data_IF_097418377914
#
_entry.id   IF_097418377914
#
_cell.length_a   1.000
_cell.length_b   1.000
_cell.length_c   1.000
_cell.angle_alpha   90.00
_cell.angle_beta   90.00
_cell.angle_gamma   90.00
#
_symmetry.space_group_name_H-M   'P 1'
#
loop_
_entity.id
_entity.type
_entity.pdbx_description
1 polymer ?
#
# COMPACT_ATOMS: atom_id res chain seq x y z
N UNK A 1 19.28 1.45 13.32
CA UNK A 1 20.72 2.19 12.74
C UNK A 1 21.91 2.16 12.90
N UNK A 2 22.04 3.25 13.84
CA UNK A 2 23.44 3.32 14.85
C UNK A 2 23.47 2.91 15.91
N UNK A 3 22.72 2.11 16.50
CA UNK A 3 23.34 1.23 17.64
C UNK A 3 24.59 -0.15 17.09
N UNK A 4 23.85 -0.58 15.71
CA UNK A 4 24.33 -1.88 15.34
C UNK A 4 25.23 -1.58 14.02
N UNK A 5 25.63 -0.20 13.45
CA UNK A 5 26.42 0.01 12.28
C UNK A 5 25.74 -0.39 11.15
N UNK A 6 24.51 -0.78 10.93
CA UNK A 6 23.74 -0.67 9.82
C UNK A 6 24.05 0.43 9.09
N UNK A 7 24.11 0.54 7.54
CA UNK A 7 24.78 1.71 6.69
C UNK A 7 24.29 0.95 5.42
N UNK A 8 24.69 -0.67 4.97
CA UNK A 8 23.61 -1.05 3.87
C UNK A 8 22.05 -1.39 3.77
N UNK A 9 21.69 -0.65 3.17
CA UNK A 9 20.48 -1.31 2.61
C UNK A 9 19.24 -0.01 2.42
N UNK A 10 17.90 0.03 2.00
CA UNK A 10 16.84 1.21 1.17
C UNK A 10 16.05 1.09 2.26
N UNK A 11 15.75 2.06 2.92
CA UNK A 11 14.45 2.39 3.59
C UNK A 11 13.16 2.95 2.40
N UNK A 12 12.29 1.98 2.96
CA UNK A 12 10.84 2.43 2.19
C UNK A 12 9.89 2.53 2.70
N UNK A 13 8.72 3.45 3.17
CA UNK A 13 7.88 3.72 3.31
C UNK A 13 6.89 3.18 2.86
N UNK A 14 6.25 2.02 3.69
CA UNK A 14 5.02 1.47 2.72
C UNK A 14 3.71 0.87 3.58
N UNK A 15 2.93 1.82 3.76
CA UNK A 15 1.73 1.45 3.91
C UNK A 15 0.90 0.85 3.95
N UNK A 16 -0.06 0.14 4.60
CA UNK A 16 -0.38 -1.72 5.08
C UNK A 16 -1.70 -1.24 4.33
N UNK A 17 -2.65 -0.62 3.39
CA UNK A 17 -3.63 -0.54 2.65
C UNK A 17 -3.04 -0.53 0.98
N UNK A 18 -1.82 0.17 1.04
CA UNK A 18 -1.33 0.09 -0.53
C UNK A 18 -1.16 -1.26 -1.46
N UNK A 19 -1.13 -0.70 -2.71
CA UNK A 19 -0.82 -1.67 -3.27
C UNK A 19 0.38 -1.50 -3.96
N UNK A 20 1.39 -2.61 -4.39
CA UNK A 20 2.52 -2.75 -4.85
C UNK A 20 3.03 -3.96 -5.85
N UNK A 21 3.52 -3.30 -7.00
CA UNK A 21 4.09 -4.02 -8.11
C UNK A 21 5.51 -4.78 -7.27
N UNK A 22 5.59 -5.65 -7.63
CA UNK A 22 6.77 -6.29 -7.35
C UNK A 22 8.58 -5.38 -7.83
N UNK A 23 7.90 -5.43 -9.00
CA UNK A 23 9.31 -4.24 -9.75
C UNK A 23 9.57 -3.24 -8.94
N UNK A 24 9.10 -2.80 -8.11
CA UNK A 24 9.10 -1.57 -7.53
C UNK A 24 9.85 -1.81 -7.07
N UNK A 25 10.47 -2.89 -5.66
CA UNK A 25 11.41 -3.71 -4.98
C UNK A 25 12.81 -3.67 -5.86
N UNK A 26 13.01 -4.06 -7.56
CA UNK A 26 13.56 -4.16 -7.82
C UNK A 26 14.42 -2.47 -8.54
N UNK A 27 13.69 -1.47 -8.59
CA UNK A 27 13.99 -0.61 -9.12
C UNK A 27 14.65 0.18 -7.99
N UNK A 28 14.27 0.39 -6.57
CA UNK A 28 14.73 1.21 -5.44
C UNK A 28 15.85 0.67 -5.08
N UNK A 29 16.02 -0.91 -5.43
CA UNK A 29 17.08 -1.64 -4.56
C UNK A 29 18.66 -1.22 -4.57
N UNK A 30 18.88 0.05 -5.34
CA UNK A 30 20.23 0.31 -5.91
C UNK A 30 20.16 1.65 -6.10
N UNK A 31 19.09 2.90 -5.03
CA UNK A 31 19.14 4.00 -4.95
C UNK A 31 20.26 3.96 -3.76
N UNK A 32 21.11 5.12 -4.23
CA UNK A 32 22.26 5.86 -4.10
C UNK A 32 22.14 6.91 -2.83
N UNK A 33 21.08 7.55 -2.45
CA UNK A 33 20.60 8.94 -2.25
C UNK A 33 18.86 8.56 -2.11
N UNK A 34 18.44 9.24 -2.86
CA UNK A 34 16.88 9.26 -2.72
C UNK A 34 16.22 8.86 -3.87
N UNK A 35 15.06 8.13 -4.03
CA UNK A 35 15.01 7.68 -5.29
C UNK A 35 13.83 8.12 -5.44
N UNK A 36 12.95 8.90 -6.70
CA UNK A 36 11.26 8.71 -6.21
C UNK A 36 10.63 8.37 -7.93
N UNK A 37 9.74 8.50 -7.70
CA UNK A 37 8.50 7.87 -8.44
C UNK A 37 7.17 7.78 -8.66
N UNK A 38 6.13 7.20 -9.66
CA UNK A 38 5.11 7.66 -9.65
C UNK A 38 4.05 7.08 -8.36
N UNK A 39 2.91 7.82 -7.59
CA UNK A 39 1.98 6.84 -6.97
C UNK A 39 0.93 7.41 -7.99
N UNK A 40 0.03 6.15 -8.63
CA UNK A 40 -1.72 6.00 -8.72
C UNK A 40 -2.31 6.21 -7.47
N UNK A 41 -3.66 6.81 -7.83
CA UNK A 41 -4.97 7.15 -6.89
C UNK A 41 -4.50 7.86 -6.35
N UNK A 42 -3.66 9.31 -6.63
CA UNK A 42 -3.95 10.17 -5.88
C UNK A 42 -5.11 11.02 -5.90
N UNK A 43 -5.57 11.67 -5.33
CA UNK A 43 -6.35 12.26 -5.16
C UNK A 43 -6.91 12.99 -6.28
N UNK A 44 -7.05 13.96 -6.35
CA UNK A 44 -7.34 15.31 -7.37
C UNK A 44 -6.89 14.47 -8.93
N UNK A 45 -5.64 14.40 -8.63
CA UNK A 45 -5.07 13.87 -10.07
C UNK A 45 -4.77 13.02 -10.44
N UNK A 46 -5.21 11.46 -9.36
CA UNK A 46 -5.13 10.13 -9.87
C UNK A 46 -3.64 10.26 -9.73
N UNK A 47 -2.57 10.33 -9.91
CA UNK A 47 -0.92 10.71 -10.19
C UNK A 47 -0.30 11.73 -9.42
N UNK A 48 0.46 10.98 -8.20
CA UNK A 48 1.85 12.18 -7.57
C UNK A 48 3.06 11.77 -7.89
N UNK A 49 3.88 12.63 -8.05
CA UNK A 49 5.19 12.03 -8.98
C UNK A 49 6.33 13.51 -8.97
N UNK A 50 7.59 13.27 -9.55
CA UNK A 50 8.40 13.75 -9.92
C UNK A 50 8.11 13.82 -11.19
N UNK A 51 8.04 15.51 -11.41
CA UNK A 51 8.29 15.96 -13.24
C UNK A 51 9.41 15.38 -13.60
N UNK A 52 9.88 14.83 -15.00
CA UNK A 52 11.49 14.41 -15.18
C UNK A 52 11.49 14.65 -16.48
N UNK A 53 12.70 15.64 -16.75
CA UNK A 53 13.03 16.03 -18.06
C UNK A 53 14.99 15.91 -18.11
N UNK A 54 14.94 15.51 -19.40
CA UNK A 54 16.18 14.37 -19.93
C UNK A 54 16.80 13.82 -18.74
N UNK A 55 16.12 13.13 -18.16
CA UNK A 55 16.87 12.21 -16.70
C UNK A 55 16.89 12.54 -14.90
N UNK A 56 16.41 13.77 -15.60
CA UNK A 56 16.11 15.18 -14.05
C UNK A 56 15.16 15.13 -13.60
N UNK A 57 14.74 15.56 -12.38
CA UNK A 57 13.83 15.90 -11.87
C UNK A 57 13.85 17.59 -11.89
N UNK A 58 13.04 18.03 -12.28
CA UNK A 58 12.95 19.55 -13.13
C UNK A 58 11.42 19.89 -11.76
N UNK A 59 10.40 19.09 -10.76
CA UNK A 59 9.30 19.58 -10.17
C UNK A 59 8.74 18.75 -9.69
N UNK A 60 7.54 18.64 -9.45
CA UNK A 60 6.45 17.70 -8.86
C UNK A 60 5.30 18.05 -9.57
N UNK A 61 4.30 16.96 -9.72
CA UNK A 61 3.38 17.25 -9.92
C UNK A 61 1.86 16.09 -8.31
N UNK A 62 1.15 16.94 -7.86
CA UNK A 62 0.67 16.78 -6.59
C UNK A 62 -0.37 17.41 -7.07
N UNK A 63 -1.49 16.52 -6.23
CA UNK A 63 -2.43 17.80 -5.51
C UNK A 63 -2.69 18.49 -4.79
N UNK A 64 -1.91 18.05 -3.33
CA UNK A 64 -1.32 18.67 -2.34
C UNK A 64 -0.66 19.43 -2.53
N UNK A 65 -0.11 20.60 -3.10
CA UNK A 65 1.13 21.35 -2.67
C UNK A 65 1.39 22.01 -1.58
N UNK A 66 0.40 23.04 -0.65
CA UNK A 66 0.30 23.21 0.46
C UNK A 66 1.51 24.06 1.08
N UNK A 67 2.62 24.67 -0.05
CA UNK A 67 3.96 24.85 0.05
C UNK A 67 4.99 24.20 0.95
N UNK A 68 4.88 23.07 0.19
CA UNK A 68 5.72 21.73 0.65
C UNK A 68 6.35 21.74 -0.65
N UNK A 69 8.33 21.40 0.18
CA UNK A 69 8.97 21.67 -1.13
C UNK A 69 9.17 20.17 -1.88
N UNK A 70 8.84 19.37 -0.90
CA UNK A 70 8.67 18.22 -1.61
C UNK A 70 7.35 17.52 -1.80
N UNK A 71 6.43 17.74 -2.42
CA UNK A 71 5.25 17.81 -2.57
C UNK A 71 5.23 16.16 -3.02
N UNK A 72 5.49 15.06 -2.44
CA UNK A 72 5.04 13.48 -2.80
C UNK A 72 4.68 13.09 -1.68
N UNK A 73 3.80 12.00 -1.85
CA UNK A 73 3.53 10.81 -1.35
C UNK A 73 4.07 9.87 -0.43
N UNK A 74 4.13 9.57 0.46
CA UNK A 74 4.97 8.89 1.61
C UNK A 74 5.33 7.50 0.85
N UNK A 75 4.76 6.76 -0.15
CA UNK A 75 4.90 5.88 -0.73
C UNK A 75 5.82 5.89 -2.33
N UNK A 76 5.75 7.09 -2.32
CA UNK A 76 6.40 7.91 -3.43
C UNK A 76 8.18 7.88 -3.90
N UNK A 77 8.79 7.46 -2.84
CA UNK A 77 10.25 7.62 -2.18
C UNK A 77 10.81 6.33 -1.35
N UNK A 78 12.11 6.39 -1.75
CA UNK A 78 12.75 5.47 -1.19
C UNK A 78 14.60 5.84 -0.79
N UNK A 79 14.77 5.48 0.55
CA UNK A 79 16.03 6.49 0.75
C UNK A 79 17.22 5.44 1.10
N UNK A 80 18.61 5.91 0.89
CA UNK A 80 19.39 5.28 1.51
C UNK A 80 20.07 5.65 2.81
N UNK A 81 20.48 4.44 3.07
CA UNK A 81 20.38 3.93 5.13
C UNK A 81 21.89 5.16 5.39
N UNK A 82 22.95 4.85 4.42
CA UNK A 82 24.09 5.29 4.56
C UNK A 82 24.23 6.74 4.29
N UNK A 83 23.50 7.20 3.42
CA UNK A 83 22.90 8.87 3.06
C UNK A 83 22.13 9.38 4.58
N UNK A 84 21.04 8.64 4.53
CA UNK A 84 20.54 9.24 5.71
C UNK A 84 21.20 9.30 7.02
N UNK A 85 22.11 8.18 6.92
CA UNK A 85 23.15 8.00 8.43
C UNK A 85 23.82 9.36 8.73
N UNK A 86 24.40 10.26 7.30
CA UNK A 86 24.77 11.04 7.04
C UNK A 86 24.59 12.63 8.15
N UNK A 87 22.97 12.54 7.98
CA UNK A 87 22.20 13.59 9.13
C UNK A 87 21.61 13.16 10.20
N UNK A 88 21.92 13.38 11.21
CA UNK A 88 22.02 12.89 12.85
C UNK A 88 20.25 13.49 13.27
N UNK A 89 20.35 14.33 12.82
CA UNK A 89 18.44 14.61 12.71
C UNK A 89 17.58 14.47 11.50
N UNK A 90 17.92 13.48 10.81
CA UNK A 90 16.60 12.74 10.17
C UNK A 90 15.63 12.34 11.35
N UNK A 91 14.97 12.58 10.97
CA UNK A 91 13.34 12.03 11.77
C UNK A 91 12.33 12.32 11.24
N UNK A 92 10.87 11.74 11.55
CA UNK A 92 9.48 12.03 10.53
C UNK A 92 8.67 12.44 11.73
N UNK A 93 8.82 13.96 11.49
CA UNK A 93 7.85 14.50 12.68
C UNK A 93 6.26 14.01 12.37
N UNK A 94 5.73 14.27 13.56
CA UNK A 94 4.21 13.46 13.31
C UNK A 94 3.26 15.23 13.15
N UNK A 95 3.46 15.66 12.08
CA UNK A 95 2.75 17.00 11.44
C UNK A 95 1.66 16.88 10.43
N UNK A 96 0.67 16.69 10.64
CA UNK A 96 -0.40 16.30 9.44
C UNK A 96 -0.15 16.90 8.05
N UNK A 97 0.21 16.26 7.25
CA UNK A 97 0.57 16.86 5.81
C UNK A 97 1.48 17.29 5.52
N UNK A 98 2.85 17.07 6.10
CA UNK A 98 4.13 17.61 6.34
C UNK A 98 5.30 16.47 6.56
N UNK A 99 4.82 15.39 6.92
CA UNK A 99 5.41 14.12 7.18
C UNK A 99 6.63 14.32 6.67
N UNK A 100 6.59 14.34 5.40
CA UNK A 100 7.06 13.54 3.94
C UNK A 100 8.33 14.76 4.15
N UNK A 101 7.65 16.05 4.04
CA UNK A 101 8.42 17.33 3.52
C UNK A 101 9.36 17.33 4.59
N UNK A 102 8.81 17.18 5.68
CA UNK A 102 9.70 17.59 6.80
C UNK A 102 10.95 16.09 6.95
N UNK A 103 10.52 15.23 6.60
CA UNK A 103 11.58 13.70 6.87
C UNK A 103 12.96 14.44 5.40
N UNK A 104 12.39 14.74 4.45
CA UNK A 104 13.08 15.08 3.25
C UNK A 104 13.63 16.08 3.56
N UNK A 105 13.31 17.54 3.98
CA UNK A 105 14.11 18.10 4.56
C UNK A 105 15.33 17.77 5.84
N UNK A 106 15.16 16.91 6.77
CA UNK A 106 15.83 16.79 7.11
C UNK A 106 17.01 15.84 6.77
N UNK A 107 17.00 14.99 5.85
CA UNK A 107 18.32 14.65 5.55
C UNK A 107 18.31 15.45 4.24
N UNK A 108 18.90 16.84 3.98
CA UNK A 108 19.23 17.81 2.75
C UNK A 108 18.77 17.57 1.54
N UNK A 109 17.75 17.13 1.63
CA UNK A 109 16.98 16.58 0.08
C UNK A 109 17.77 17.51 -0.67
N UNK A 110 18.12 17.64 -2.11
CA UNK A 110 17.98 18.33 -3.18
C UNK A 110 17.79 18.23 -4.35
N UNK A 111 17.11 18.87 -5.42
CA UNK A 111 16.52 18.64 -6.63
C UNK A 111 17.46 17.56 -7.42
N UNK A 112 19.07 17.85 -7.19
CA UNK A 112 19.83 17.53 -8.46
C UNK A 112 20.65 15.73 -8.01
N UNK A 113 20.19 15.49 -6.69
CA UNK A 113 20.18 14.65 -6.18
C UNK A 113 19.89 13.42 -6.36
N UNK A 114 18.20 13.29 -6.45
CA UNK A 114 17.05 12.47 -6.83
C UNK A 114 17.10 11.86 -8.24
N UNK A 115 17.48 10.38 -7.91
CA UNK A 115 17.01 9.23 -8.58
C UNK A 115 15.88 8.84 -9.26
N UNK A 116 15.34 9.88 -10.32
CA UNK A 116 13.92 9.11 -11.24
C UNK A 116 14.03 7.86 -11.23
N UNK A 117 12.88 6.97 -10.88
CA UNK A 117 12.67 5.53 -11.05
C UNK A 117 11.19 5.15 -11.91
N UNK A 118 11.20 3.86 -12.27
CA UNK A 118 9.69 3.36 -12.72
C UNK A 118 10.07 4.13 -14.13
N UNK A 119 11.34 3.61 -15.26
CA UNK A 119 11.58 4.04 -16.38
C UNK A 119 11.27 6.06 -16.41
N UNK A 120 12.03 6.67 -15.42
CA UNK A 120 12.13 8.15 -15.89
C UNK A 120 10.93 9.03 -15.43
N UNK A 121 10.25 7.90 -14.43
CA UNK A 121 8.76 8.29 -13.73
C UNK A 121 7.76 8.28 -14.93
N UNK A 122 7.46 7.56 -15.77
CA UNK A 122 6.32 7.26 -16.73
C UNK A 122 5.78 5.88 -16.47
N UNK A 123 6.01 5.20 -15.74
CA UNK A 123 5.15 4.02 -15.42
C UNK A 123 4.94 4.51 -13.59
N UNK A 124 3.59 3.79 -12.72
CA UNK A 124 3.25 3.85 -11.81
C UNK A 124 3.35 2.15 -11.51
N UNK A 125 3.71 2.05 -10.55
CA UNK A 125 4.04 0.72 -9.73
C UNK A 125 3.95 1.00 -8.51
N UNK A 126 3.32 1.88 -7.75
CA UNK A 126 2.38 2.07 -6.28
C UNK A 126 1.25 2.25 -6.81
N UNK A 127 0.51 2.05 -6.12
CA UNK A 127 -1.03 2.86 -6.10
C UNK A 127 -1.43 2.91 -4.35
N UNK A 128 -1.45 4.22 -4.12
CA UNK A 128 -2.22 4.49 -2.32
C UNK A 128 -3.47 4.10 -2.65
N UNK A 129 -3.77 2.52 -2.61
CA UNK A 129 -5.32 1.69 -2.41
C UNK A 129 -5.98 2.28 -1.13
N UNK A 130 -7.15 2.13 -1.12
CA UNK A 130 -7.48 2.25 0.70
C UNK A 130 -8.86 1.38 0.74
N UNK A 131 -8.55 0.71 1.83
CA UNK A 131 -10.10 -0.46 1.81
C UNK A 131 -11.05 0.10 2.68
N UNK A 132 -12.61 0.10 1.89
CA UNK A 132 -13.40 0.56 1.90
C UNK A 132 -14.35 -0.34 3.37
N UNK A 133 -14.58 0.57 4.07
CA UNK A 133 -15.03 0.15 5.69
C UNK A 133 -16.42 -0.30 5.62
N UNK A 134 -17.43 -1.77 5.59
CA UNK A 134 -17.78 -2.51 5.51
C UNK A 134 -18.78 -2.70 6.85
N UNK A 135 -19.77 -3.23 6.78
CA UNK A 135 -20.31 -3.71 8.44
C UNK A 135 -20.01 -4.96 8.19
N UNK A 136 -19.71 -6.09 9.38
CA UNK A 136 -19.40 -7.21 9.91
C UNK A 136 -21.22 -8.01 8.98
N UNK A 137 -20.48 -8.38 8.19
CA UNK A 137 -21.59 -9.54 7.31
C UNK A 137 -22.14 -10.92 8.31
N UNK A 138 -23.22 -11.20 8.40
CA UNK A 138 -23.85 -12.20 9.06
C UNK A 138 -24.14 -12.93 8.07
N UNK A 139 -23.60 -14.49 7.70
CA UNK A 139 -24.24 -15.44 6.43
C UNK A 139 -25.12 -15.99 6.66
N UNK A 140 -25.82 -16.67 6.39
CA UNK A 140 -27.09 -17.29 7.30
C UNK A 140 -26.60 -18.58 6.28
N UNK A 141 -26.18 -19.68 7.39
CA UNK A 141 -25.96 -21.12 6.54
C UNK A 141 -25.75 -21.70 7.42
N UNK A 142 -26.23 -23.14 7.00
CA UNK A 142 -26.66 -23.90 8.49
C UNK A 142 -25.13 -24.74 8.93
N UNK A 143 -24.76 -24.55 10.62
CA UNK A 143 -23.60 -25.31 11.12
C UNK A 143 -23.26 -26.62 10.62
N UNK A 144 -24.16 -27.93 10.34
CA UNK A 144 -23.63 -29.08 9.65
C UNK A 144 -23.31 -29.10 8.59
N UNK A 145 -23.52 -27.88 7.75
CA UNK A 145 -22.76 -28.04 6.55
C UNK A 145 -20.81 -27.61 6.49
N UNK A 146 -20.55 -26.86 7.38
CA UNK A 146 -19.96 -26.29 8.03
C UNK A 146 -18.72 -27.46 8.11
N UNK A 147 -18.66 -28.27 8.57
CA UNK A 147 -17.87 -29.82 8.36
C UNK A 147 -16.60 -30.06 7.23
N UNK A 148 -16.20 -31.02 7.24
CA UNK A 148 -14.83 -31.34 6.22
C UNK A 148 -15.34 -31.93 4.85
N UNK A 149 -17.10 -32.02 4.89
CA UNK A 149 -17.73 -32.04 3.76
C UNK A 149 -17.53 -31.22 2.57
N UNK A 150 -17.21 -29.96 2.91
CA UNK A 150 -16.38 -29.08 1.82
C UNK A 150 -15.32 -27.92 2.72
N UNK A 151 -14.69 -26.86 1.77
CA UNK A 151 -13.83 -25.58 1.79
C UNK A 151 -14.40 -25.00 2.71
N UNK A 152 -15.89 -24.24 2.79
CA UNK A 152 -16.42 -23.57 3.13
C UNK A 152 -16.84 -23.53 4.93
N UNK A 153 -16.64 -24.62 5.63
CA UNK A 153 -16.40 -24.33 6.89
C UNK A 153 -15.32 -24.07 7.03
N UNK A 154 -13.95 -24.18 6.75
CA UNK A 154 -12.61 -23.71 7.14
C UNK A 154 -12.63 -22.07 6.67
N UNK A 155 -13.47 -22.15 5.12
CA UNK A 155 -13.26 -20.28 4.99
C UNK A 155 -14.35 -19.28 5.99
N UNK A 156 -15.32 -20.23 6.39
CA UNK A 156 -16.59 -19.28 6.81
C UNK A 156 -15.42 -18.99 8.61
N UNK A 157 -15.05 -19.81 9.11
CA UNK A 157 -14.04 -19.91 10.43
C UNK A 157 -13.15 -19.06 9.86
N UNK A 158 -12.42 -18.88 9.56
CA UNK A 158 -11.49 -18.26 9.41
C UNK A 158 -11.84 -16.26 8.89
N UNK A 159 -13.25 -16.19 7.91
CA UNK A 159 -13.36 -14.64 8.22
C UNK A 159 -13.62 -14.53 9.47
N UNK A 160 -14.90 -15.44 10.76
CA UNK A 160 -14.70 -15.27 11.66
C UNK A 160 -14.05 -14.84 12.50
N UNK A 161 -12.89 -15.63 12.30
CA UNK A 161 -11.56 -14.80 13.33
C UNK A 161 -10.77 -14.01 12.76
N UNK A 162 -11.59 -13.24 11.49
CA UNK A 162 -10.28 -12.32 11.24
C UNK A 162 -11.33 -10.77 11.28
N UNK A 163 -12.58 -11.35 11.88
CA UNK A 163 -13.46 -10.17 11.85
C UNK A 163 -14.43 -9.75 10.74
N UNK A 164 -14.30 -10.65 9.89
CA UNK A 164 -14.82 -9.90 8.88
C UNK A 164 -16.39 -10.62 8.27
N UNK A 165 -16.48 -11.58 8.59
CA UNK A 165 -18.19 -12.26 8.69
C UNK A 165 -18.40 -12.93 9.42
N UNK A 166 -19.52 -13.84 10.17
CA UNK A 166 -19.44 -14.55 11.28
C UNK A 166 -20.29 -15.59 9.98
N UNK A 167 -21.28 -16.56 10.68
CA UNK A 167 -22.15 -17.76 10.25
C UNK A 167 -23.07 -17.78 11.08
N UNK A 168 -24.38 -17.40 11.34
CA UNK A 168 -25.83 -17.91 11.92
C UNK A 168 -26.62 -18.88 11.10
N UNK A 169 -27.32 -19.87 11.83
CA UNK A 169 -28.37 -20.64 11.16
C UNK A 169 -29.21 -19.91 10.91
N UNK A 170 -30.16 -19.00 11.81
CA UNK A 170 -30.99 -17.73 11.55
C UNK A 170 -30.91 -17.11 11.18
N UNK A 171 -29.95 -16.33 11.17
CA UNK A 171 -29.80 -14.73 11.10
C UNK A 171 -28.99 -14.19 9.65
N UNK A 172 -29.36 -13.26 9.01
CA UNK A 172 -28.41 -12.56 8.06
C UNK A 172 -28.83 -12.96 6.33
N UNK A 173 -28.32 -12.96 6.04
CA UNK A 173 -28.33 -12.89 4.16
C UNK A 173 -27.88 -14.80 3.75
N UNK A 174 -29.48 -15.21 3.23
CA UNK A 174 -29.57 -16.57 2.89
C UNK A 174 -28.23 -16.96 1.96
N UNK A 175 -27.36 -17.78 2.49
CA UNK A 175 -26.37 -18.20 1.57
C UNK A 175 -26.77 -19.45 0.18
N UNK A 176 -26.50 -19.08 -0.68
CA UNK A 176 -27.31 -19.92 -2.03
C UNK A 176 -25.71 -20.60 -2.55
N UNK A 177 -25.79 -22.05 -3.10
CA UNK A 177 -24.43 -22.19 -3.95
C UNK A 177 -25.19 -22.41 -5.64
N UNK A 178 -24.80 -21.92 -6.43
CA UNK A 178 -24.82 -21.75 -7.86
C UNK A 178 -23.94 -22.77 -8.73
N UNK A 179 -24.89 -23.29 -9.38
CA UNK A 179 -24.13 -24.50 -10.64
C UNK A 179 -24.76 -24.06 -11.76
N UNK A 180 -23.98 -23.97 -12.85
CA UNK A 180 -24.33 -23.51 -14.51
C UNK A 180 -25.51 -22.60 -14.65
N UNK A 181 -25.05 -21.46 -13.30
CA UNK A 181 -26.15 -20.11 -13.49
C UNK A 181 -27.63 -21.06 -12.71
N UNK A 182 -27.78 -21.78 -12.38
CA UNK A 182 -29.00 -22.03 -10.82
C UNK A 182 -28.25 -21.99 -9.70
N UNK A 183 -29.19 -21.21 -9.00
CA UNK A 183 -29.31 -21.66 -7.89
C UNK A 183 -29.42 -22.71 -7.47
N UNK A 184 -29.24 -23.19 -6.36
CA UNK A 184 -29.34 -24.51 -5.47
C UNK A 184 -29.45 -24.11 -3.82
N UNK A 185 -30.01 -25.13 -2.89
CA UNK A 185 -29.97 -24.82 -1.26
C UNK A 185 -28.63 -26.13 -1.25
N UNK A 186 -28.20 -25.64 -0.18
CA UNK A 186 -26.80 -26.66 0.42
C UNK A 186 -26.71 -27.77 0.40
N UNK A 187 -27.95 -28.19 0.47
CA UNK A 187 -28.61 -29.43 0.77
C UNK A 187 -28.37 -30.49 -0.51
N UNK A 188 -28.50 -29.63 -1.74
CA UNK A 188 -28.31 -30.32 -3.18
C UNK A 188 -26.84 -30.33 -3.22
N UNK A 189 -25.87 -29.78 -2.45
CA UNK A 189 -24.78 -29.66 -2.74
C UNK A 189 -23.59 -30.68 -2.08
N UNK A 190 -24.17 -30.86 -0.22
CA UNK A 190 -23.61 -31.22 1.06
C UNK A 190 -24.39 -32.16 1.85
N UNK A 191 -25.43 -32.30 1.41
CA UNK A 191 -25.94 -33.79 2.01
C UNK A 191 -25.29 -35.28 1.78
#
# INVERSE_FOLDING_TARGET
LRQRNITNGILYFGDDDNTYDLKLFSEIRDTQRVSMFPVGLIEEYSVSGPVVRKGKVVGFLDSWVAERRWPVDMAGFATNLAYMAEYPNASMPYKPGYEEDLFLRSIRLNLNIIEPKANNCTEILVWHTQTKNRERTTLRISNKYLDDRSNLGTLIKSLDVMGIANSSDNEGRRAVISKNGKAKPLSYFLS
#
